data_IF_359888068641
#
_entry.id   IF_359888068641
#
_cell.length_a   1.000
_cell.length_b   1.000
_cell.length_c   1.000
_cell.angle_alpha   90.00
_cell.angle_beta   90.00
_cell.angle_gamma   90.00
#
_symmetry.space_group_name_H-M   'P 1'
#
loop_
_entity.id
_entity.type
_entity.pdbx_description
1 polymer ?
#
# COMPACT_ATOMS: atom_id res chain seq x y z
N UNK A 1 60.04 -7.52 4.75
CA UNK A 1 59.46 -6.99 2.52
C UNK A 1 59.36 -8.25 2.40
N UNK A 2 56.86 -8.23 2.08
CA UNK A 2 56.45 -7.47 2.04
C UNK A 2 55.72 -7.85 0.34
N UNK A 3 54.36 -7.42 1.32
CA UNK A 3 53.31 -7.67 -0.09
C UNK A 3 52.17 -8.30 -0.61
N UNK A 4 51.60 -8.77 0.20
CA UNK A 4 50.32 -9.52 -0.70
C UNK A 4 49.94 -9.50 -1.55
N UNK A 5 49.59 -10.54 -2.36
CA UNK A 5 48.70 -10.58 -3.41
C UNK A 5 47.18 -11.47 -3.29
N UNK A 6 46.33 -10.21 -3.22
CA UNK A 6 44.96 -10.52 -2.72
C UNK A 6 44.32 -9.95 -3.66
N UNK A 7 43.09 -10.94 -3.85
CA UNK A 7 41.89 -10.83 -4.66
C UNK A 7 42.00 -10.70 -6.09
N UNK A 8 41.36 -11.72 -6.99
CA UNK A 8 41.06 -11.78 -8.34
C UNK A 8 39.79 -12.83 -8.74
N UNK A 9 39.21 -12.81 -7.61
CA UNK A 9 37.41 -14.03 -7.99
C UNK A 9 36.80 -12.90 -8.23
N UNK A 10 36.79 -12.89 -10.14
CA UNK A 10 35.31 -12.41 -10.97
C UNK A 10 34.66 -12.64 -11.13
N UNK A 11 33.99 -14.02 -9.95
CA UNK A 11 32.83 -14.61 -10.39
C UNK A 11 32.05 -14.89 -9.10
N UNK A 12 30.87 -14.64 -9.88
CA UNK A 12 29.48 -14.20 -8.89
C UNK A 12 28.96 -13.06 -7.92
N UNK A 13 28.41 -11.52 -8.60
CA UNK A 13 27.54 -10.86 -7.98
C UNK A 13 26.86 -10.47 -9.40
N UNK A 14 26.25 -11.33 -10.10
CA UNK A 14 24.91 -10.99 -10.27
C UNK A 14 23.74 -10.71 -9.40
N UNK A 15 23.69 -9.90 -8.87
CA UNK A 15 23.13 -9.26 -8.11
C UNK A 15 21.79 -9.16 -8.88
N UNK A 16 21.05 -10.44 -8.73
CA UNK A 16 19.59 -10.10 -9.03
C UNK A 16 18.93 -8.67 -8.05
N UNK A 17 18.44 -7.46 -8.68
CA UNK A 17 18.04 -6.32 -8.35
C UNK A 17 17.01 -7.19 -8.57
N UNK A 18 16.01 -7.55 -7.12
CA UNK A 18 14.64 -7.69 -7.18
C UNK A 18 14.57 -6.48 -7.73
N UNK A 19 13.85 -6.48 -9.05
CA UNK A 19 12.82 -5.98 -9.99
C UNK A 19 12.54 -3.90 -9.54
N UNK A 20 12.69 -3.20 -10.58
CA UNK A 20 12.28 -2.41 -10.42
C UNK A 20 11.01 -2.38 -11.00
N UNK A 21 10.01 -3.11 -10.31
CA UNK A 21 8.04 -3.08 -10.10
C UNK A 21 8.58 -1.80 -9.31
N UNK A 22 7.38 -0.75 -9.76
CA UNK A 22 6.94 0.08 -9.10
C UNK A 22 5.87 -1.00 -7.77
N UNK A 23 6.76 -0.59 -6.41
CA UNK A 23 6.54 -0.65 -5.33
C UNK A 23 5.12 -0.99 -5.08
N UNK A 24 4.16 -1.72 -5.42
CA UNK A 24 2.80 -2.44 -5.66
C UNK A 24 2.70 -2.10 -4.06
N UNK A 25 1.98 -1.33 -3.41
CA UNK A 25 0.95 -1.28 -2.38
C UNK A 25 -0.02 -2.72 -2.12
N UNK A 26 0.44 -3.44 -0.80
CA UNK A 26 -0.78 -4.15 -0.65
C UNK A 26 -1.40 -4.44 0.70
N UNK A 27 -2.51 -5.65 0.93
CA UNK A 27 -2.97 -5.45 1.98
C UNK A 27 -1.99 -5.28 3.48
N UNK A 28 -1.02 -6.03 3.27
CA UNK A 28 -0.57 -6.40 4.80
C UNK A 28 0.74 -5.13 4.68
N UNK A 29 1.01 -3.91 3.85
CA UNK A 29 1.88 -2.94 4.28
C UNK A 29 1.48 -2.43 5.50
N UNK A 30 2.67 -1.71 5.94
CA UNK A 30 2.47 -0.58 7.55
C UNK A 30 1.48 0.67 6.64
N UNK A 31 0.16 0.87 7.21
CA UNK A 31 -0.34 2.21 7.02
C UNK A 31 0.68 3.17 6.76
N UNK A 32 1.50 3.19 7.44
CA UNK A 32 2.34 4.48 7.16
C UNK A 32 2.99 4.83 5.56
N UNK A 33 3.34 3.50 5.40
CA UNK A 33 3.73 3.50 3.62
C UNK A 33 2.85 4.62 2.60
N UNK A 34 1.54 4.33 2.96
CA UNK A 34 0.66 5.41 2.43
C UNK A 34 0.67 6.54 2.24
N UNK A 35 0.97 7.67 3.28
CA UNK A 35 1.37 8.92 2.80
C UNK A 35 3.10 8.82 1.81
N UNK A 36 3.69 7.57 2.15
CA UNK A 36 4.60 8.05 1.26
C UNK A 36 4.68 7.49 0.00
N UNK A 37 3.82 6.78 -0.52
CA UNK A 37 3.74 5.96 -1.60
C UNK A 37 3.67 7.30 -2.83
N UNK A 38 4.27 6.78 -3.96
CA UNK A 38 3.92 7.92 -5.08
C UNK A 38 2.22 7.52 -5.46
N UNK A 39 1.67 8.62 -6.45
CA UNK A 39 0.52 8.93 -6.97
C UNK A 39 -0.08 7.57 -7.71
N UNK A 40 0.65 7.02 -8.79
CA UNK A 40 0.30 5.39 -9.18
C UNK A 40 0.34 4.35 -8.24
N UNK A 41 1.07 4.09 -7.42
CA UNK A 41 0.94 2.79 -6.09
C UNK A 41 -0.03 3.03 -5.90
N UNK A 42 -0.65 4.24 -5.27
CA UNK A 42 -1.62 4.75 -4.67
C UNK A 42 -3.42 4.38 -5.05
N UNK A 43 -3.12 4.69 -6.79
CA UNK A 43 -4.34 4.63 -8.15
C UNK A 43 -4.23 3.36 -7.98
N UNK A 44 -3.50 2.77 -8.11
CA UNK A 44 -3.33 1.00 -8.43
C UNK A 44 -4.15 0.38 -7.50
N UNK A 45 -2.86 0.56 -6.38
CA UNK A 45 -3.58 -0.26 -4.73
C UNK A 45 -5.53 0.20 -4.81
N UNK A 46 -6.22 1.12 -4.34
CA UNK A 46 -7.58 1.56 -4.50
C UNK A 46 -8.21 1.07 -5.83
N UNK A 47 -7.81 0.88 -7.35
CA UNK A 47 -8.20 0.32 -8.34
C UNK A 47 -8.82 -1.13 -8.05
N UNK A 48 -7.75 -1.98 -7.10
CA UNK A 48 -7.64 -3.27 -7.06
C UNK A 48 -8.85 -3.33 -5.82
N UNK A 49 -9.08 -2.69 -4.50
CA UNK A 49 -9.28 -2.82 -3.51
C UNK A 49 -10.81 -2.31 -4.00
N UNK A 50 -11.24 -1.32 -4.98
CA UNK A 50 -12.86 -1.02 -5.34
C UNK A 50 -12.97 -1.86 -6.34
N UNK A 51 -12.54 -2.48 -7.10
CA UNK A 51 -12.52 -3.69 -7.72
C UNK A 51 -13.00 -5.21 -7.16
N UNK A 52 -12.47 -5.34 -5.89
CA UNK A 52 -12.66 -6.22 -5.25
C UNK A 52 -14.13 -6.06 -4.39
N UNK A 53 -14.54 -4.76 -4.07
CA UNK A 53 -15.41 -4.32 -2.81
C UNK A 53 -16.52 -3.47 -3.45
N UNK A 54 -16.74 -3.46 -4.72
CA UNK A 54 -17.54 -2.96 -5.92
C UNK A 54 -18.79 -3.55 -5.88
N UNK A 55 -18.61 -5.27 -5.63
CA UNK A 55 -19.37 -6.37 -5.86
C UNK A 55 -20.02 -6.25 -4.21
N UNK A 56 -19.57 -5.93 -3.27
CA UNK A 56 -20.61 -5.75 -2.15
C UNK A 56 -21.45 -4.48 -1.97
N UNK A 57 -20.87 -3.57 -2.77
CA UNK A 57 -21.86 -2.03 -2.60
C UNK A 57 -21.40 -1.10 -3.76
N UNK A 58 -22.03 -0.60 -4.84
CA UNK A 58 -22.22 0.30 -5.92
C UNK A 58 -21.15 1.42 -4.98
N UNK A 59 -21.11 1.84 -4.06
CA UNK A 59 -20.41 3.20 -3.31
C UNK A 59 -19.06 2.58 -2.58
N UNK A 60 -18.28 1.62 -2.82
CA UNK A 60 -17.24 1.17 -2.39
C UNK A 60 -16.09 0.81 -3.53
N UNK A 61 -16.58 2.36 -4.40
CA UNK A 61 -15.56 2.16 -5.60
C UNK A 61 -13.70 2.44 -5.23
N UNK A 62 -13.24 2.93 -6.41
CA UNK A 62 -11.47 3.48 -6.09
C UNK A 62 -11.71 4.98 -5.53
N UNK A 63 -12.52 5.36 -6.24
CA UNK A 63 -12.53 7.02 -5.78
C UNK A 63 -13.01 7.41 -4.61
N UNK A 64 -13.56 6.48 -3.64
CA UNK A 64 -14.04 6.36 -2.55
C UNK A 64 -13.29 6.18 -1.54
N UNK A 65 -12.34 4.76 -1.56
CA UNK A 65 -11.14 4.13 -0.83
C UNK A 65 -9.95 5.34 -0.91
N UNK A 66 -9.84 5.95 -2.12
CA UNK A 66 -8.55 6.86 -2.32
C UNK A 66 -9.00 7.91 -0.94
N UNK A 67 -9.85 8.83 -0.74
CA UNK A 67 -10.48 9.48 -0.35
C UNK A 67 -10.63 9.45 0.98
N UNK A 68 -11.06 7.90 1.45
CA UNK A 68 -11.12 7.77 3.04
C UNK A 68 -9.40 7.15 3.27
N UNK A 69 -9.14 6.50 2.29
CA UNK A 69 -7.40 6.38 3.02
C UNK A 69 -6.57 7.69 3.12
N UNK A 70 -7.05 8.56 2.03
CA UNK A 70 -5.55 9.66 2.56
C UNK A 70 -6.34 10.47 4.13
N UNK A 71 -8.21 10.21 4.22
CA UNK A 71 -8.24 10.85 5.36
C UNK A 71 -7.72 9.77 6.68
N UNK A 72 -7.98 8.99 6.83
CA UNK A 72 -7.39 7.81 7.36
C UNK A 72 -5.75 7.91 7.75
N UNK A 73 -5.40 8.31 6.98
CA UNK A 73 -3.64 8.50 6.97
C UNK A 73 -3.11 9.32 7.74
N UNK A 74 -4.14 10.57 7.51
CA UNK A 74 -4.30 11.87 8.21
C UNK A 74 -4.70 11.54 9.47
N UNK A 75 -5.50 11.13 10.27
CA UNK A 75 -6.26 11.08 11.18
C UNK A 75 -5.37 10.48 12.48
N UNK A 76 -4.20 10.18 12.44
CA UNK A 76 -3.22 9.68 13.45
C UNK A 76 -1.63 9.08 13.11
N UNK A 77 -1.24 8.40 14.32
CA UNK A 77 -0.47 7.37 14.50
C UNK A 77 -1.14 5.91 13.85
N UNK A 78 -0.15 5.75 12.26
CA UNK A 78 -0.86 4.70 11.90
C UNK A 78 0.29 3.13 11.86
N UNK A 79 1.41 3.94 12.82
CA UNK A 79 2.31 2.91 13.00
C UNK A 79 2.19 1.58 13.13
N UNK A 80 1.32 1.27 13.74
CA UNK A 80 1.06 -0.50 14.03
C UNK A 80 -0.47 -0.94 13.04
N UNK A 81 -0.19 -0.29 12.17
CA UNK A 81 -1.84 -0.55 11.34
C UNK A 81 -1.41 -1.04 10.15
N UNK A 82 -2.19 -1.93 9.51
CA UNK A 82 -1.73 -2.39 7.79
C UNK A 82 -2.52 -1.87 7.22
N UNK A 83 -2.64 -1.35 6.09
CA UNK A 83 -3.31 -1.16 4.69
C UNK A 83 -4.60 -1.66 4.69
N UNK A 84 -4.87 -2.72 5.41
CA UNK A 84 -6.20 -3.80 5.13
C UNK A 84 -6.44 -3.31 6.34
N UNK A 85 -6.27 -2.89 7.70
CA UNK A 85 -7.08 -1.96 8.69
C UNK A 85 -7.84 -0.69 8.21
N UNK A 86 -7.07 0.04 7.53
CA UNK A 86 -7.46 1.25 7.02
C UNK A 86 -8.54 0.76 6.06
N UNK A 87 -8.76 0.09 5.13
CA UNK A 87 -9.16 -0.08 4.43
C UNK A 87 -10.37 -0.81 5.16
N UNK A 88 -10.71 -1.77 5.91
CA UNK A 88 -12.03 -1.80 6.60
C UNK A 88 -12.89 -1.06 7.71
N UNK A 89 -11.72 0.28 7.60
CA UNK A 89 -11.95 1.19 8.66
C UNK A 89 -13.30 2.10 7.82
N UNK A 90 -12.75 2.15 6.36
CA UNK A 90 -13.43 2.72 5.80
C UNK A 90 -14.54 2.06 4.84
N UNK A 91 -14.77 0.36 5.13
CA UNK A 91 -15.59 0.39 4.50
C UNK A 91 -17.28 0.67 5.81
N UNK A 92 -16.15 0.32 7.07
CA UNK A 92 -17.27 0.54 8.22
C UNK A 92 -17.76 2.18 8.22
N UNK A 93 -16.95 2.67 7.48
CA UNK A 93 -17.20 4.20 7.32
C UNK A 93 -18.50 4.46 6.45
N UNK A 94 -18.40 3.72 5.79
CA UNK A 94 -19.38 3.40 4.41
C UNK A 94 -20.87 3.19 4.58
N UNK A 95 -20.56 1.53 5.86
CA UNK A 95 -21.97 1.34 5.68
C UNK A 95 -22.53 2.17 6.85
N UNK A 96 -21.76 2.81 8.04
CA UNK A 96 -21.97 3.95 8.80
C UNK A 96 -23.35 5.05 7.56
N UNK A 97 -22.17 5.14 6.79
CA UNK A 97 -22.99 6.77 6.13
C UNK A 97 -24.16 6.55 5.17
N UNK A 98 -24.00 5.03 4.87
CA UNK A 98 -25.09 4.17 4.27
C UNK A 98 -26.87 4.04 5.02
N UNK A 99 -26.34 3.29 6.21
CA UNK A 99 -27.02 3.03 7.38
C UNK A 99 -27.95 4.77 7.88
N UNK A 100 -27.53 5.47 7.66
CA UNK A 100 -27.61 6.79 8.52
C UNK A 100 -29.17 7.77 7.38
N UNK A 101 -29.54 6.86 6.43
CA UNK A 101 -30.34 7.36 5.55
C UNK A 101 -31.54 6.58 5.98
N UNK A 102 -32.21 6.56 7.04
CA UNK A 102 -33.12 5.63 7.52
C UNK A 102 -33.33 6.79 8.39
#
# INVERSE_FOLDING_TARGET
>A
MGRAAVIGVLTALTLFSPSLAAARLKMDDKASLWPRAGASEKIDFTNRVGKSMSTLSPGLDSGYFMRCLEEVANIGDTKDLTLSDMVRTCVSLQSSRSGASE
#
